data_IF_552739122664
#
_entry.id   IF_552739122664
#
_cell.length_a   1.000
_cell.length_b   1.000
_cell.length_c   1.000
_cell.angle_alpha   90.00
_cell.angle_beta   90.00
_cell.angle_gamma   90.00
#
_symmetry.space_group_name_H-M   'P 1'
#
loop_
_entity.id
_entity.type
_entity.pdbx_description
1 polymer ?
#
# COMPACT_ATOMS: atom_id res chain seq x y z
N UNK A 1 17.29 -17.45 -5.47
CA UNK A 1 16.97 -15.84 -5.70
C UNK A 1 16.83 -15.30 -7.11
N UNK A 2 15.10 -14.88 -7.08
CA UNK A 2 14.56 -14.67 -7.96
C UNK A 2 14.81 -13.25 -8.21
N UNK A 3 15.76 -12.95 -9.70
CA UNK A 3 16.01 -11.57 -9.69
C UNK A 3 14.84 -10.92 -10.51
N UNK A 4 14.03 -10.38 -10.15
CA UNK A 4 13.10 -9.52 -11.04
C UNK A 4 13.84 -8.73 -12.15
N UNK A 5 14.54 -9.14 -13.14
CA UNK A 5 14.58 -8.35 -14.11
C UNK A 5 13.73 -7.55 -14.86
N UNK A 6 13.57 -5.93 -14.39
CA UNK A 6 12.92 -4.88 -15.48
C UNK A 6 13.38 -5.20 -16.49
N UNK A 7 12.37 -5.84 -17.14
CA UNK A 7 12.36 -5.69 -18.99
C UNK A 7 12.47 -4.27 -19.17
N UNK A 8 12.40 -3.46 -20.18
CA UNK A 8 12.02 -2.07 -21.01
C UNK A 8 10.63 -2.26 -21.23
N UNK A 9 9.55 -1.53 -20.34
CA UNK A 9 8.36 -1.76 -20.36
C UNK A 9 7.80 -1.39 -21.57
N UNK A 10 6.86 -1.69 -22.99
CA UNK A 10 6.39 -0.52 -24.06
C UNK A 10 4.78 0.24 -23.09
N UNK A 11 4.73 1.13 -23.63
CA UNK A 11 3.77 1.93 -22.70
C UNK A 11 2.86 1.09 -22.77
N UNK A 12 2.03 1.04 -22.25
CA UNK A 12 0.93 0.05 -21.99
C UNK A 12 -0.19 1.58 -21.84
N UNK A 13 -0.97 1.81 -23.26
CA UNK A 13 -2.03 2.84 -23.01
C UNK A 13 -3.08 2.65 -21.92
N UNK A 14 -3.33 3.39 -20.68
CA UNK A 14 -4.18 3.13 -19.74
C UNK A 14 -5.96 3.60 -20.47
N UNK A 15 -6.45 2.89 -19.59
CA UNK A 15 -7.93 2.46 -20.40
C UNK A 15 -8.75 3.94 -19.57
N UNK A 16 -9.42 4.22 -20.59
CA UNK A 16 -9.63 5.95 -20.40
C UNK A 16 -10.91 5.59 -19.42
N UNK A 17 -11.98 4.66 -19.02
CA UNK A 17 -12.81 4.82 -18.44
C UNK A 17 -12.27 4.42 -16.71
N UNK A 18 -10.79 4.41 -16.79
CA UNK A 18 -10.34 4.32 -15.13
C UNK A 18 -10.73 2.08 -14.63
N UNK A 19 -10.91 2.85 -13.52
CA UNK A 19 -10.64 1.01 -12.87
C UNK A 19 -11.25 1.48 -11.65
N UNK A 20 -12.26 0.17 -10.98
CA UNK A 20 -13.12 0.04 -9.75
C UNK A 20 -11.71 -0.27 -8.69
N UNK A 21 -11.78 0.24 -7.84
CA UNK A 21 -11.06 0.07 -6.53
C UNK A 21 -12.13 -0.09 -5.40
N UNK A 22 -11.71 -1.32 -4.85
CA UNK A 22 -11.83 -1.24 -3.02
C UNK A 22 -11.37 -1.75 -2.17
N UNK A 23 -11.37 -0.08 -1.51
CA UNK A 23 -10.59 -0.79 -0.11
C UNK A 23 -10.94 -1.69 1.42
N UNK A 24 -10.39 -2.13 1.34
CA UNK A 24 -11.31 -3.60 2.79
C UNK A 24 -10.65 -2.42 3.96
N UNK A 25 -11.68 -1.90 4.34
CA UNK A 25 -11.67 -1.30 5.74
C UNK A 25 -11.94 -2.73 6.57
N UNK A 26 -10.80 -3.65 7.06
CA UNK A 26 -11.44 -4.94 7.75
C UNK A 26 -10.08 -4.78 8.96
N UNK A 27 -10.98 -5.36 9.83
CA UNK A 27 -10.35 -5.69 11.25
C UNK A 27 -9.47 -6.80 11.28
N UNK A 28 -8.30 -7.47 11.41
CA UNK A 28 -7.67 -8.78 11.37
C UNK A 28 -7.85 -8.73 12.89
N UNK A 29 -7.96 -10.12 12.97
CA UNK A 29 -7.50 -10.76 14.30
C UNK A 29 -5.51 -11.26 14.20
N UNK A 30 -5.21 -10.89 15.73
CA UNK A 30 -4.23 -10.88 15.54
C UNK A 30 -3.74 -12.27 15.72
N UNK A 31 -2.25 -12.65 15.53
CA UNK A 31 -1.44 -13.76 15.31
C UNK A 31 -2.57 -14.94 14.45
N UNK A 32 -3.71 -14.89 14.05
CA UNK A 32 -4.25 -15.72 13.42
C UNK A 32 -4.42 -15.05 11.65
N UNK A 33 -3.38 -15.75 11.00
CA UNK A 33 -3.46 -15.85 9.92
C UNK A 33 -4.73 -16.46 8.78
N UNK A 34 -4.70 -17.46 9.10
CA UNK A 34 -5.85 -18.36 8.72
C UNK A 34 -7.59 -17.68 8.54
N UNK A 35 -7.50 -16.94 9.89
CA UNK A 35 -8.98 -16.81 9.99
C UNK A 35 -8.45 -15.11 8.96
N UNK A 36 -7.77 -14.39 8.88
CA UNK A 36 -7.85 -13.22 8.18
C UNK A 36 -7.12 -13.78 6.81
N UNK A 37 -7.25 -14.60 6.63
CA UNK A 37 -7.22 -15.16 5.38
C UNK A 37 -8.37 -15.52 4.68
N UNK A 38 -9.35 -15.86 5.26
CA UNK A 38 -10.41 -16.39 4.99
C UNK A 38 -11.54 -15.36 5.12
N UNK A 39 -11.15 -14.18 5.81
CA UNK A 39 -11.77 -12.87 6.70
C UNK A 39 -11.44 -11.95 4.40
N UNK A 40 -10.29 -12.34 4.32
CA UNK A 40 -9.85 -11.23 3.15
C UNK A 40 -10.54 -12.44 2.05
N UNK A 41 -10.33 -13.35 1.72
CA UNK A 41 -10.95 -14.19 0.99
C UNK A 41 -12.39 -13.50 0.65
N UNK A 42 -13.24 -13.73 1.61
CA UNK A 42 -14.98 -13.45 1.47
C UNK A 42 -14.98 -11.98 1.09
N UNK A 43 -14.38 -11.11 1.51
CA UNK A 43 -15.03 -9.25 0.89
C UNK A 43 -13.95 -9.59 0.08
N UNK A 44 -12.93 -10.19 -0.69
CA UNK A 44 -12.93 -10.20 -1.95
C UNK A 44 -13.34 -10.49 -3.04
N UNK A 45 -13.90 -11.83 -2.96
CA UNK A 45 -14.96 -12.31 -3.43
C UNK A 45 -16.30 -11.18 -3.75
N UNK A 46 -16.71 -10.71 -2.21
CA UNK A 46 -17.63 -9.65 -2.44
C UNK A 46 -17.30 -8.69 -3.30
N UNK A 47 -15.94 -8.23 -3.11
CA UNK A 47 -16.05 -6.88 -3.88
C UNK A 47 -15.69 -7.11 -5.44
N UNK A 48 -15.21 -8.36 -5.67
CA UNK A 48 -14.97 -8.72 -7.11
C UNK A 48 -16.55 -8.72 -7.84
N UNK A 49 -17.31 -9.67 -7.00
CA UNK A 49 -18.70 -9.47 -7.48
C UNK A 49 -19.48 -7.84 -8.01
N UNK A 50 -19.06 -7.13 -7.24
CA UNK A 50 -19.12 -6.10 -7.58
C UNK A 50 -18.22 -5.12 -8.64
N UNK A 51 -17.83 -5.49 -8.92
CA UNK A 51 -17.11 -5.30 -10.55
C UNK A 51 -15.31 -4.69 -10.07
N UNK A 52 -14.74 -4.63 -8.50
CA UNK A 52 -13.61 -4.44 -7.90
C UNK A 52 -12.47 -5.01 -9.20
N UNK A 53 -11.76 -4.36 -9.83
CA UNK A 53 -10.29 -4.52 -10.31
C UNK A 53 -9.35 -4.56 -9.76
N UNK A 54 -9.33 -3.33 -8.54
CA UNK A 54 -8.29 -3.48 -7.63
C UNK A 54 -8.97 -3.54 -6.21
N UNK A 55 -8.35 -4.98 -5.22
CA UNK A 55 -8.91 -4.52 -3.85
C UNK A 55 -7.39 -5.00 -3.20
N UNK A 56 -8.11 -3.92 -2.06
CA UNK A 56 -6.61 -3.71 -1.08
C UNK A 56 -6.88 -4.05 0.47
N UNK A 57 -5.98 -4.38 0.96
CA UNK A 57 -5.98 -4.70 2.34
C UNK A 57 -5.23 -4.17 3.54
N UNK A 58 -5.54 -3.68 4.70
CA UNK A 58 -4.58 -2.86 5.18
C UNK A 58 -3.38 -3.43 5.40
N UNK A 59 -2.01 -3.00 6.33
CA UNK A 59 -0.87 -2.68 6.48
C UNK A 59 -1.37 -4.30 8.13
N UNK A 60 -0.46 -4.69 7.50
CA UNK A 60 -0.39 -6.33 8.04
C UNK A 60 -1.21 -6.35 8.85
N UNK A 61 -1.81 -6.70 7.82
CA UNK A 61 -3.20 -7.68 7.40
C UNK A 61 -3.23 -8.69 7.54
N UNK A 62 -2.46 -9.68 7.00
CA UNK A 62 -2.13 -11.19 7.32
C UNK A 62 -1.79 -11.91 8.55
N UNK A 63 -1.05 -11.39 9.77
CA UNK A 63 -0.19 -11.34 11.07
C UNK A 63 -1.59 -10.70 12.45
N UNK A 64 -2.14 -10.02 11.79
CA UNK A 64 -3.02 -8.88 12.82
C UNK A 64 -2.06 -7.75 13.32
N UNK A 65 -1.08 -7.33 12.54
CA UNK A 65 -0.25 -6.16 12.80
C UNK A 65 0.74 -6.50 14.06
N UNK A 66 1.15 -7.42 14.35
CA UNK A 66 1.36 -7.87 15.52
C UNK A 66 2.98 -7.32 15.94
N UNK A 67 3.54 -6.87 14.88
CA UNK A 67 4.82 -6.26 14.74
C UNK A 67 5.16 -4.59 15.42
N UNK A 68 3.75 -4.59 16.30
CA UNK A 68 3.94 -3.21 16.78
C UNK A 68 4.17 -3.81 18.48
N UNK A 69 5.23 -3.23 19.23
CA UNK A 69 5.31 -3.71 20.62
C UNK A 69 4.36 -3.05 21.86
N UNK A 70 3.67 -1.60 21.58
CA UNK A 70 2.70 -0.97 22.38
C UNK A 70 1.46 -2.00 22.31
N UNK A 71 0.86 -2.77 20.99
CA UNK A 71 0.41 -3.75 20.73
C UNK A 71 0.24 -5.39 20.84
N UNK A 72 1.18 -5.33 21.44
CA UNK A 72 1.87 -6.48 21.92
C UNK A 72 3.07 -6.99 22.53
N UNK A 73 2.59 -6.36 23.69
CA UNK A 73 3.42 -6.28 24.97
C UNK A 73 4.43 -7.81 25.44
N UNK A 74 5.52 -7.67 25.39
CA UNK A 74 6.74 -8.95 25.36
C UNK A 74 6.55 -9.69 24.04
N UNK A 75 6.62 -9.33 22.63
CA UNK A 75 6.78 -9.25 21.50
C UNK A 75 8.62 -9.46 21.47
N UNK A 76 8.70 -10.75 20.95
CA UNK A 76 10.33 -10.67 20.38
C UNK A 76 11.19 -10.94 19.70
N UNK A 77 11.69 -10.58 18.99
CA UNK A 77 12.42 -10.61 17.44
C UNK A 77 12.02 -12.15 16.84
N UNK A 78 12.59 -13.05 17.76
CA UNK A 78 12.62 -14.55 17.52
C UNK A 78 10.82 -15.29 17.35
N UNK A 79 10.03 -14.51 18.50
CA UNK A 79 8.74 -15.39 17.96
C UNK A 79 7.53 -14.46 17.11
N UNK A 80 8.14 -13.07 16.63
CA UNK A 80 7.83 -12.44 15.77
C UNK A 80 8.30 -13.02 13.88
N UNK A 81 9.53 -13.32 14.10
CA UNK A 81 9.96 -13.72 12.63
C UNK A 81 9.20 -15.17 12.87
N UNK A 82 9.11 -16.43 13.59
CA UNK A 82 8.94 -17.36 13.81
C UNK A 82 7.35 -17.73 13.35
N UNK A 83 6.64 -16.70 14.12
CA UNK A 83 5.13 -17.17 13.96
C UNK A 83 4.09 -16.14 13.04
N UNK A 84 4.75 -15.03 12.91
CA UNK A 84 4.20 -13.75 12.46
C UNK A 84 4.42 -13.87 10.73
N UNK A 85 5.94 -13.93 10.74
CA UNK A 85 6.58 -13.63 9.37
C UNK A 85 6.29 -14.73 8.09
N UNK A 86 5.98 -14.32 7.28
CA UNK A 86 5.78 -15.05 5.55
C UNK A 86 6.89 -14.44 5.23
N UNK A 87 7.50 -15.92 3.85
CA UNK A 87 8.31 -15.90 2.79
C UNK A 87 7.31 -15.22 1.73
N UNK A 88 7.99 -14.75 0.75
CA UNK A 88 7.07 -14.13 -0.58
C UNK A 88 6.42 -15.07 -0.80
N UNK A 89 7.54 -16.06 -1.13
CA UNK A 89 6.75 -17.42 -1.94
C UNK A 89 6.02 -18.36 -0.72
N UNK A 90 5.77 -18.31 0.37
CA UNK A 90 5.22 -19.05 1.81
C UNK A 90 3.84 -19.01 1.19
N UNK A 91 3.09 -20.53 1.99
CA UNK A 91 2.08 -20.73 1.76
C UNK A 91 1.14 -20.38 1.70
N UNK A 92 0.58 -19.39 2.62
CA UNK A 92 -0.36 -18.17 2.48
C UNK A 92 -0.26 -17.19 1.35
N UNK A 93 1.12 -16.77 1.27
CA UNK A 93 0.91 -16.00 -0.22
C UNK A 93 0.91 -16.34 -1.18
N UNK A 94 1.07 -17.65 -1.36
CA UNK A 94 0.30 -18.99 -2.35
C UNK A 94 -0.72 -18.64 -2.98
N UNK A 95 -1.60 -18.89 -1.51
CA UNK A 95 -3.12 -18.81 -1.38
C UNK A 95 -3.47 -17.58 -2.21
N UNK A 96 -3.00 -16.31 -1.61
CA UNK A 96 -3.32 -14.87 -2.03
C UNK A 96 -3.04 -14.41 -3.05
N UNK A 97 -2.03 -15.17 -3.91
CA UNK A 97 -1.79 -15.50 -5.30
C UNK A 97 -2.84 -15.47 -5.75
N UNK A 98 -3.27 -17.24 -5.49
CA UNK A 98 -3.85 -17.79 -6.47
C UNK A 98 -5.66 -17.20 -6.02
N UNK A 99 -6.02 -16.18 -5.15
CA UNK A 99 -7.16 -15.75 -5.15
C UNK A 99 -7.16 -14.41 -6.11
N UNK A 100 -5.89 -13.73 -6.57
CA UNK A 100 -6.03 -12.60 -7.05
C UNK A 100 -6.30 -13.10 -8.59
N UNK A 101 -5.70 -14.34 -8.55
CA UNK A 101 -5.65 -15.21 -10.19
C UNK A 101 -7.10 -15.50 -10.38
N UNK A 102 -7.56 -16.15 -9.58
CA UNK A 102 -8.85 -17.12 -9.32
C UNK A 102 -10.06 -16.09 -9.75
N UNK A 103 -10.30 -14.51 -8.96
CA UNK A 103 -10.84 -13.72 -8.76
C UNK A 103 -11.24 -12.84 -10.15
N UNK A 104 -9.72 -12.70 -11.12
CA UNK A 104 -9.16 -11.90 -11.96
C UNK A 104 -9.50 -10.21 -11.55
N UNK A 105 -8.59 -9.62 -10.55
CA UNK A 105 -8.01 -8.85 -10.11
C UNK A 105 -6.91 -8.70 -9.36
N UNK A 106 -6.14 -7.53 -9.49
CA UNK A 106 -4.85 -6.94 -8.19
C UNK A 106 -5.72 -6.70 -7.01
N UNK A 107 -4.84 -7.59 -6.56
CA UNK A 107 -4.96 -8.12 -4.71
C UNK A 107 -4.02 -7.41 -3.46
N UNK A 108 -3.71 -6.12 -3.38
CA UNK A 108 -2.63 -6.05 -2.27
C UNK A 108 -2.77 -6.38 -0.87
N UNK A 109 -1.67 -6.81 -0.36
CA UNK A 109 -2.03 -7.47 0.84
C UNK A 109 -0.74 -7.24 2.03
N UNK A 110 -1.11 -6.05 2.90
CA UNK A 110 0.34 -5.98 3.96
C UNK A 110 0.22 -7.16 4.85
N UNK A 111 1.87 -7.25 5.26
CA UNK A 111 2.28 -8.83 5.89
C UNK A 111 3.56 -8.29 6.08
N UNK A 112 4.13 -8.83 7.58
CA UNK A 112 5.36 -9.20 8.07
C UNK A 112 6.11 -10.31 6.90
N UNK A 113 7.06 -10.01 6.51
CA UNK A 113 8.07 -10.50 5.34
C UNK A 113 8.88 -10.98 6.11
N UNK A 114 8.94 -12.43 5.88
CA UNK A 114 10.66 -12.92 6.07
C UNK A 114 11.76 -13.28 4.84
N UNK A 115 12.47 -12.30 4.79
CA UNK A 115 13.67 -12.13 3.87
C UNK A 115 14.43 -11.97 4.03
N UNK A 116 15.45 -12.79 3.44
CA UNK A 116 17.28 -13.22 4.30
C UNK A 116 17.79 -13.06 5.51
N UNK A 117 16.89 -13.71 6.63
CA UNK A 117 16.85 -13.34 7.51
C UNK A 117 16.40 -12.63 8.61
N UNK A 118 16.21 -11.37 7.60
CA UNK A 118 15.18 -10.39 8.85
C UNK A 118 13.86 -10.40 8.05
N UNK A 119 12.80 -9.33 9.13
CA UNK A 119 11.45 -9.05 8.82
C UNK A 119 11.40 -7.93 8.46
N UNK A 120 10.79 -7.50 7.41
CA UNK A 120 10.08 -6.16 6.74
C UNK A 120 8.40 -5.90 7.14
N UNK A 121 8.04 -5.30 7.49
CA UNK A 121 6.59 -4.53 6.97
C UNK A 121 6.74 -4.15 5.45
N UNK A 122 5.83 -5.41 5.12
CA UNK A 122 5.56 -5.56 3.77
C UNK A 122 4.15 -5.20 2.74
N UNK A 123 4.07 -4.46 2.19
CA UNK A 123 2.82 -4.57 0.99
C UNK A 123 3.31 -4.94 -0.44
N UNK A 124 2.99 -6.34 -0.72
CA UNK A 124 2.34 -6.91 -1.57
C UNK A 124 1.69 -6.70 -2.62
N UNK A 125 1.43 -6.74 -4.25
CA UNK A 125 0.09 -6.35 -5.08
C UNK A 125 0.52 -7.95 -5.95
N UNK A 126 -0.88 -8.34 -5.87
CA UNK A 126 -0.43 -9.45 -6.86
C UNK A 126 -1.09 -8.98 -7.61
N UNK A 127 -1.03 -9.53 -9.55
CA UNK A 127 -1.74 -8.83 -10.23
C UNK A 127 -3.16 -10.60 -10.89
N UNK A 128 -3.93 -10.16 -11.83
CA UNK A 128 -4.68 -11.51 -12.42
C UNK A 128 -3.93 -12.29 -12.54
N UNK A 129 -3.03 -12.08 -12.81
CA UNK A 129 -2.09 -13.93 -13.14
C UNK A 129 -1.63 -14.37 -12.21
N UNK A 130 -1.67 -14.22 -10.87
CA UNK A 130 -1.29 -14.46 -9.77
C UNK A 130 0.55 -14.12 -9.31
N UNK A 131 0.78 -13.38 -10.94
CA UNK A 131 2.40 -12.69 -10.52
C UNK A 131 2.24 -11.45 -9.26
N UNK A 132 3.65 -10.85 -8.91
CA UNK A 132 4.09 -10.03 -8.27
C UNK A 132 4.46 -8.55 -8.72
N UNK A 133 3.01 -8.14 -8.70
CA UNK A 133 2.86 -6.83 -10.04
C UNK A 133 3.96 -5.50 -8.79
N UNK A 134 3.43 -5.35 -7.80
CA UNK A 134 4.34 -4.39 -6.97
C UNK A 134 4.63 -5.35 -5.77
N UNK A 135 5.74 -5.01 -4.96
CA UNK A 135 6.48 -5.51 -4.16
C UNK A 135 7.31 -4.37 -3.05
N UNK A 136 6.68 -4.03 -2.02
CA UNK A 136 7.49 -2.84 -1.24
C UNK A 136 7.40 -2.96 0.20
N UNK A 137 8.63 -3.08 1.08
CA UNK A 137 8.77 -2.89 1.84
C UNK A 137 8.81 -1.40 2.83
N UNK A 138 8.38 -1.43 3.95
CA UNK A 138 8.39 0.07 4.49
C UNK A 138 9.51 0.78 5.01
N UNK A 139 9.63 2.10 3.99
CA UNK A 139 10.89 2.48 3.86
C UNK A 139 11.52 3.60 6.03
N UNK A 140 10.16 4.25 6.16
CA UNK A 140 9.91 4.86 7.47
C UNK A 140 9.15 3.79 8.69
N UNK A 141 9.82 3.08 9.32
CA UNK A 141 9.58 2.29 10.37
C UNK A 141 9.14 3.48 11.61
N UNK A 142 8.14 2.83 12.76
CA UNK A 142 8.26 3.97 13.95
C UNK A 142 9.07 3.13 14.74
N UNK A 143 9.35 3.42 16.13
CA UNK A 143 9.98 3.18 17.27
C UNK A 143 9.34 2.27 17.80
N UNK A 144 8.13 2.16 17.92
CA UNK A 144 7.50 0.83 17.83
C UNK A 144 7.38 -0.24 17.31
N UNK A 145 7.88 -0.13 16.11
CA UNK A 145 8.10 -1.16 15.33
C UNK A 145 9.67 -1.53 15.53
N UNK A 146 10.40 -1.72 16.50
CA UNK A 146 11.69 -2.72 16.84
C UNK A 146 12.53 -3.25 15.54
N UNK A 147 11.29 -4.60 15.34
CA UNK A 147 11.96 -5.73 14.70
C UNK A 147 11.78 -5.82 13.20
N UNK A 148 10.92 -4.52 12.48
CA UNK A 148 10.75 -4.78 11.37
C UNK A 148 12.02 -3.81 10.53
N UNK A 149 12.69 -4.59 9.52
CA UNK A 149 13.69 -3.87 8.79
C UNK A 149 12.90 -2.43 7.97
N UNK A 150 14.06 -1.74 7.97
CA UNK A 150 13.95 -0.68 6.73
C UNK A 150 14.08 -0.79 5.48
N UNK A 151 12.91 -0.48 4.29
CA UNK A 151 13.03 -0.74 2.85
C UNK A 151 13.75 0.15 2.94
N UNK A 152 14.38 0.00 1.12
CA UNK A 152 15.69 1.01 0.86
C UNK A 152 15.33 1.02 -0.88
N UNK A 153 13.80 1.41 -0.80
CA UNK A 153 13.17 1.46 -2.44
C UNK A 153 11.98 2.06 -2.41
N UNK A 154 11.50 2.81 -3.62
CA UNK A 154 9.91 3.13 -3.85
C UNK A 154 9.67 2.44 -4.96
N UNK A 155 9.51 1.39 -5.65
CA UNK A 155 8.94 0.96 -6.63
C UNK A 155 7.83 1.01 -7.10
N UNK A 156 7.81 1.36 -8.16
CA UNK A 156 6.25 1.22 -9.21
C UNK A 156 6.16 0.37 -10.32
N UNK A 157 4.96 0.13 -10.70
CA UNK A 157 4.66 -0.94 -11.47
C UNK A 157 3.87 -0.07 -12.39
N UNK A 158 3.63 -0.88 -13.56
CA UNK A 158 3.26 -0.61 -14.57
C UNK A 158 1.93 -1.49 -14.90
N UNK A 159 0.85 -0.96 -15.20
CA UNK A 159 -0.28 -1.65 -15.39
C UNK A 159 -1.37 -1.33 -16.66
N UNK A 160 -1.96 -2.34 -17.16
CA UNK A 160 -3.11 -1.38 -18.15
C UNK A 160 -4.18 -0.26 -17.03
N UNK A 161 -3.78 0.15 -15.97
CA UNK A 161 -4.91 1.22 -15.67
C UNK A 161 -3.33 2.81 -15.64
N UNK A 162 -2.36 2.40 -15.83
CA UNK A 162 -1.56 3.39 -15.25
C UNK A 162 -0.57 3.04 -14.44
N UNK A 163 0.75 3.36 -13.80
CA UNK A 163 1.41 3.53 -13.22
C UNK A 163 1.13 3.60 -11.46
N UNK A 164 1.78 2.64 -10.92
CA UNK A 164 0.90 2.39 -9.58
C UNK A 164 2.65 2.70 -8.42
N UNK A 165 2.66 3.08 -7.44
CA UNK A 165 3.15 3.24 -6.32
C UNK A 165 2.22 2.91 -5.04
N UNK A 166 3.25 2.24 -3.81
CA UNK A 166 2.62 2.08 -2.62
C UNK A 166 3.60 2.99 -1.40
N UNK A 167 2.89 2.89 -0.76
CA UNK A 167 3.36 3.44 0.95
C UNK A 167 2.72 2.57 1.95
N UNK A 168 3.45 2.47 2.85
CA UNK A 168 2.80 2.10 4.37
C UNK A 168 2.63 2.93 5.29
N UNK A 169 1.56 3.16 5.66
CA UNK A 169 1.44 3.93 7.15
C UNK A 169 2.47 4.97 7.61
N UNK A 170 3.33 4.78 8.13
CA UNK A 170 3.94 6.06 8.45
C UNK A 170 4.56 6.81 7.37
N UNK A 171 5.26 6.26 6.48
CA UNK A 171 5.52 6.67 5.13
C UNK A 171 5.02 7.95 4.91
N UNK A 172 3.47 7.90 4.94
CA UNK A 172 2.19 8.94 4.12
C UNK A 172 2.94 10.17 5.22
N UNK A 173 3.76 10.23 6.31
CA UNK A 173 4.16 11.22 6.77
C UNK A 173 5.07 12.08 6.26
N UNK A 174 6.18 11.12 5.50
CA UNK A 174 7.15 12.20 5.42
C UNK A 174 6.61 12.03 3.43
N UNK A 175 7.03 14.08 3.00
CA UNK A 175 6.06 13.89 2.21
C UNK A 175 7.34 13.88 0.81
N UNK A 176 8.26 13.37 1.07
CA UNK A 176 9.65 13.51 0.03
C UNK A 176 8.98 11.88 -0.94
N UNK A 177 8.60 10.88 -0.02
CA UNK A 177 8.21 9.49 -0.08
C UNK A 177 7.21 9.27 -0.96
N UNK A 178 5.99 9.96 -1.37
CA UNK A 178 4.86 10.27 -1.94
C UNK A 178 5.42 11.14 -3.71
N UNK A 179 6.35 11.72 -3.25
CA UNK A 179 7.00 12.76 -4.50
C UNK A 179 8.00 12.24 -5.16
N UNK A 180 8.40 10.95 -4.51
CA UNK A 180 9.62 9.94 -5.08
C UNK A 180 8.84 9.10 -6.14
N UNK A 181 8.02 8.44 -5.86
CA UNK A 181 6.81 7.85 -6.22
C UNK A 181 6.07 8.36 -7.36
N UNK A 182 5.88 9.80 -7.36
CA UNK A 182 5.32 10.85 -8.48
C UNK A 182 6.13 11.23 -9.67
N UNK A 183 7.00 10.88 -9.20
CA UNK A 183 8.15 11.45 -9.46
C UNK A 183 9.02 10.30 -10.89
N UNK A 184 9.08 9.15 -10.24
CA UNK A 184 8.99 7.88 -10.93
C UNK A 184 7.40 7.28 -11.90
N UNK A 185 6.74 8.69 -11.97
CA UNK A 185 5.66 8.54 -13.11
C UNK A 185 4.19 7.74 -12.05
N UNK A 186 4.46 7.19 -10.86
CA UNK A 186 2.68 7.34 -10.40
C UNK A 186 2.08 7.87 -10.26
N UNK A 187 0.87 7.38 -10.70
CA UNK A 187 -0.24 8.09 -10.78
C UNK A 187 -1.16 8.18 -9.62
N UNK A 188 -1.13 6.77 -9.20
CA UNK A 188 -1.62 6.28 -8.21
C UNK A 188 -1.04 5.64 -7.18
N UNK A 189 -1.42 5.86 -6.01
CA UNK A 189 -0.66 5.49 -4.82
C UNK A 189 -1.62 4.53 -3.90
N UNK A 190 -1.10 3.26 -3.27
CA UNK A 190 -2.42 2.63 -2.59
C UNK A 190 -1.42 2.64 -1.11
N UNK A 191 -2.42 2.77 -0.03
CA UNK A 191 -1.63 3.61 1.51
C UNK A 191 -2.24 2.35 2.41
N UNK A 192 -2.16 1.34 2.16
CA UNK A 192 -2.12 0.39 3.35
C UNK A 192 -1.45 0.76 4.65
N UNK A 193 -2.43 1.31 5.97
CA UNK A 193 -2.28 1.81 6.59
C UNK A 193 -2.60 1.09 8.18
N UNK A 194 -2.30 0.89 9.48
CA UNK A 194 -1.99 0.98 10.82
C UNK A 194 -2.22 2.75 11.75
N UNK A 195 -2.53 2.57 13.17
CA UNK A 195 -2.15 3.22 13.48
C UNK A 195 -3.38 4.65 13.36
N UNK A 196 -2.60 5.78 13.51
CA UNK A 196 -3.17 6.76 13.29
C UNK A 196 -4.50 7.45 12.62
N UNK A 197 -5.74 7.50 12.54
CA UNK A 197 -6.59 7.98 11.27
C UNK A 197 -7.25 9.17 11.98
N UNK A 198 -8.07 9.83 11.06
CA UNK A 198 -9.31 11.37 11.39
C UNK A 198 -8.68 12.00 10.41
N UNK A 199 -9.22 13.39 10.77
CA UNK A 199 -9.34 14.73 10.07
C UNK A 199 -7.87 15.05 9.42
N UNK A 200 -7.09 14.93 10.65
CA UNK A 200 -5.79 15.12 10.10
C UNK A 200 -4.84 14.42 8.84
N UNK A 201 -5.49 12.90 9.44
CA UNK A 201 -5.17 11.70 8.05
C UNK A 201 -5.40 12.15 6.76
N UNK A 202 -6.99 12.59 6.83
CA UNK A 202 -7.61 12.66 5.58
C UNK A 202 -7.43 13.79 4.87
N UNK A 203 -7.25 15.03 6.12
CA UNK A 203 -6.77 16.15 5.15
C UNK A 203 -4.89 16.04 4.58
N UNK A 204 -4.18 15.44 5.36
CA UNK A 204 -2.61 14.74 4.89
C UNK A 204 -3.02 14.09 3.12
N UNK A 205 -3.97 13.12 3.50
CA UNK A 205 -3.76 12.06 2.17
C UNK A 205 -4.68 13.02 1.30
N UNK A 206 -5.58 13.80 1.24
CA UNK A 206 -5.70 14.73 -0.04
C UNK A 206 -4.95 15.35 -0.18
N UNK A 207 -3.87 16.42 0.64
CA UNK A 207 -2.63 16.79 0.25
C UNK A 207 -1.71 15.94 -0.70
N UNK A 208 -1.50 15.07 -0.23
CA UNK A 208 -0.94 13.92 -1.04
C UNK A 208 -0.82 13.69 -2.23
N UNK A 209 -2.66 13.49 -2.25
CA UNK A 209 -3.07 13.19 -4.11
C UNK A 209 -2.97 14.78 -4.66
N UNK A 210 -3.49 15.84 -4.39
CA UNK A 210 -3.41 17.03 -4.71
C UNK A 210 -1.98 17.69 -4.92
N UNK A 211 -0.94 17.97 -4.27
CA UNK A 211 0.50 18.43 -4.78
C UNK A 211 1.38 17.07 -5.79
N UNK A 212 1.03 16.02 -5.75
CA UNK A 212 1.95 14.96 -6.52
C UNK A 212 0.95 14.79 -8.02
N UNK A 213 -0.35 15.50 -8.18
CA UNK A 213 -1.38 15.22 -9.23
C UNK A 213 -1.38 13.90 -9.17
N UNK A 214 -1.92 12.79 -8.34
CA UNK A 214 -1.79 11.19 -8.12
C UNK A 214 -3.30 11.00 -7.28
N UNK A 215 -4.08 9.82 -7.54
CA UNK A 215 -4.61 9.05 -7.17
C UNK A 215 -4.29 8.83 -5.98
N UNK A 216 -5.16 8.50 -4.69
CA UNK A 216 -4.59 7.67 -3.31
C UNK A 216 -5.68 7.17 -2.93
N UNK A 217 -5.47 5.84 -2.60
CA UNK A 217 -6.50 4.74 -2.30
C UNK A 217 -5.48 4.45 -0.45
N UNK A 218 -6.25 5.24 0.50
CA UNK A 218 -5.82 4.92 1.80
C UNK A 218 -6.64 4.01 2.94
N UNK A 219 -6.04 2.84 2.92
CA UNK A 219 -6.33 1.55 3.58
C UNK A 219 -6.18 1.52 5.22
N UNK A 220 -6.91 1.58 6.14
CA UNK A 220 -6.79 1.29 7.25
C UNK A 220 -8.15 0.54 7.69
N UNK A 221 -8.19 -0.43 8.98
CA UNK A 221 -8.88 -1.19 9.71
C UNK A 221 -10.59 -0.44 10.06
N UNK A 222 -10.23 0.71 10.16
CA UNK A 222 -11.22 1.66 11.19
C UNK A 222 -11.28 3.04 9.63
N UNK A 223 -10.64 3.37 8.53
CA UNK A 223 -10.96 4.25 7.63
C UNK A 223 -10.36 4.02 6.42
N UNK A 224 -11.08 4.05 5.71
CA UNK A 224 -10.90 4.06 4.05
C UNK A 224 -11.38 5.63 3.36
N UNK A 225 -10.27 5.98 2.62
CA UNK A 225 -10.35 6.96 1.60
C UNK A 225 -10.21 6.56 0.06
N UNK A 226 -10.93 6.73 -0.67
CA UNK A 226 -10.37 7.23 -2.41
C UNK A 226 -10.06 8.67 -2.78
N UNK A 227 -9.25 8.78 -3.38
CA UNK A 227 -9.08 9.86 -3.43
C UNK A 227 -8.55 10.31 -4.82
N UNK A 228 -9.07 11.50 -5.44
CA UNK A 228 -8.80 11.88 -7.24
C UNK A 228 -7.48 12.70 -7.38
N UNK A 229 -7.12 12.47 -8.39
CA UNK A 229 -5.62 13.72 -8.21
C UNK A 229 -6.06 15.31 -8.23
N UNK A 230 -6.95 15.33 -7.75
CA UNK A 230 -7.97 17.24 -7.32
C UNK A 230 -7.16 17.01 -5.77
N UNK A 231 -7.54 16.12 -5.16
CA UNK A 231 -7.43 16.15 -3.64
C UNK A 231 -9.21 15.51 -3.28
N UNK A 232 -10.39 15.55 -3.82
CA UNK A 232 -11.54 15.18 -3.85
C UNK A 232 -11.68 13.78 -3.35
N UNK A 233 -11.99 13.81 -2.49
CA UNK A 233 -12.64 12.31 -1.56
C UNK A 233 -14.02 11.86 -2.63
N UNK A 234 -13.48 10.51 -3.29
CA UNK A 234 -14.55 9.69 -4.22
C UNK A 234 -14.90 9.06 -3.57
N UNK A 235 -14.70 8.69 -2.48
CA UNK A 235 -15.81 7.29 -1.27
C UNK A 235 -15.17 7.49 0.22
N UNK A 236 -15.67 6.87 1.04
CA UNK A 236 -14.82 6.77 2.63
C UNK A 236 -16.08 6.04 3.11
N UNK A 237 -15.07 5.19 4.15
CA UNK A 237 -15.99 4.46 5.09
C UNK A 237 -16.54 4.92 5.84
N UNK A 238 -17.88 4.48 6.28
CA UNK A 238 -18.82 5.46 7.22
C UNK A 238 -19.48 4.60 8.52
N UNK A 239 -18.77 4.84 9.91
CA UNK A 239 -19.24 4.46 10.79
C UNK A 239 -17.73 3.20 11.07
N UNK A 240 -18.13 2.08 11.96
CA UNK A 240 -17.27 1.12 12.68
C UNK A 240 -17.53 0.04 11.67
N UNK A 241 -17.12 -0.87 11.91
CA UNK A 241 -16.79 -2.49 11.29
C UNK A 241 -16.50 -1.95 10.13
N UNK A 242 -16.29 -3.89 9.90
CA UNK A 242 -15.82 -4.23 8.84
C UNK A 242 -16.16 -3.99 7.22
N UNK A 243 -15.95 -3.30 5.91
CA UNK A 243 -16.83 -2.13 5.30
C UNK A 243 -16.06 -2.60 4.20
N UNK A 244 -16.26 -2.75 2.60
CA UNK A 244 -16.09 -2.77 1.44
C UNK A 244 -16.16 -1.20 1.09
N UNK A 245 -15.47 -0.37 0.76
CA UNK A 245 -15.32 1.11 0.75
C UNK A 245 -15.13 1.23 -0.70
N UNK A 246 -15.77 1.24 -2.01
CA UNK A 246 -15.74 1.29 -3.51
C UNK A 246 -15.75 2.29 -4.19
N UNK A 247 -14.83 2.43 -5.05
CA UNK A 247 -14.87 3.79 -5.59
C UNK A 247 -14.04 3.31 -7.32
N UNK A 248 -14.05 4.74 -8.49
CA UNK A 248 -13.56 4.24 -9.51
C UNK A 248 -12.53 5.37 -9.59
N UNK A 249 -11.37 5.14 -9.64
CA UNK A 249 -10.69 5.95 -10.22
C UNK A 249 -9.77 6.03 -11.59
N UNK A 250 -9.53 7.41 -11.88
CA UNK A 250 -9.14 8.01 -13.28
C UNK A 250 -8.04 8.34 -13.31
N UNK A 251 -7.16 8.30 -14.03
CA UNK A 251 -6.25 8.81 -14.67
C UNK A 251 -6.02 10.23 -15.57
N UNK A 252 -6.73 11.19 -14.40
CA UNK A 252 -6.47 12.65 -15.38
C UNK A 252 -5.44 13.13 -15.78
N UNK A 253 -5.41 13.13 -17.17
CA UNK A 253 -4.20 13.52 -17.72
C UNK A 253 -3.96 14.87 -17.46
N UNK A 254 -4.89 15.82 -16.98
CA UNK A 254 -5.07 17.43 -16.96
C UNK A 254 -4.36 17.70 -15.60
N UNK A 255 -4.51 16.79 -14.46
CA UNK A 255 -4.18 16.71 -13.33
C UNK A 255 -3.00 16.07 -12.94
N UNK A 256 -2.75 14.69 -13.65
CA UNK A 256 -1.63 14.33 -14.09
C UNK A 256 0.12 15.03 -13.47
N UNK A 257 0.57 14.49 -12.50
CA UNK A 257 1.47 15.22 -12.37
C UNK A 257 2.01 16.89 -12.14
N UNK A 258 0.58 17.59 -12.81
CA UNK A 258 0.58 18.93 -12.69
C UNK A 258 1.10 19.99 -11.72
N UNK A 259 1.47 19.31 -10.32
CA UNK A 259 2.47 20.43 -9.54
C UNK A 259 3.56 20.12 -10.56
N UNK A 260 4.15 18.76 -10.77
CA UNK A 260 5.64 18.53 -10.92
C UNK A 260 6.48 19.01 -11.82
N UNK A 261 5.87 19.74 -12.71
CA UNK A 261 6.46 20.85 -14.10
C UNK A 261 7.01 21.86 -12.98
N UNK A 262 6.64 22.50 -12.12
CA UNK A 262 6.85 23.45 -11.30
C UNK A 262 8.41 23.43 -10.55
N UNK A 263 8.91 21.97 -10.36
CA UNK A 263 9.94 21.73 -9.72
C UNK A 263 10.99 22.34 -10.26
N UNK A 264 12.24 22.38 -9.20
CA UNK A 264 13.29 23.02 -9.57
C UNK A 264 14.50 22.16 -9.03
N UNK A 265 14.98 21.37 -9.11
CA UNK A 265 15.95 19.85 -8.61
C UNK A 265 17.33 20.35 -7.98
N UNK A 266 17.34 21.52 -8.30
CA UNK A 266 18.98 22.38 -8.39
C UNK A 266 18.77 22.71 -7.04
N UNK A 267 17.74 23.46 -6.84
CA UNK A 267 17.35 24.13 -5.24
C UNK A 267 16.77 23.09 -4.44
N UNK A 268 17.01 21.96 -4.53
CA UNK A 268 16.79 20.92 -3.21
C UNK A 268 18.00 19.83 -3.17
N UNK A 269 18.99 20.64 -2.98
CA UNK A 269 20.20 19.36 -2.89
C UNK A 269 19.77 19.73 -1.42
N UNK A 270 19.51 20.25 0.07
CA UNK A 270 19.08 19.90 1.18
C UNK A 270 18.56 19.05 1.51
N UNK A 271 17.31 18.54 0.60
CA UNK A 271 17.11 17.38 0.92
C UNK A 271 17.59 16.03 1.20
N UNK A 272 18.78 15.93 0.49
CA UNK A 272 19.38 14.75 0.45
C UNK A 272 20.34 14.62 1.73
N UNK A 273 20.53 15.60 2.54
CA UNK A 273 21.52 15.63 3.59
C UNK A 273 20.58 15.33 5.03
N UNK A 274 21.67 15.00 6.06
CA UNK A 274 21.16 14.28 7.06
C UNK A 274 20.17 15.63 7.97
N UNK A 275 19.13 15.53 8.65
CA UNK A 275 18.46 16.81 8.89
C UNK A 275 19.02 17.03 10.06
N UNK A 276 19.45 18.77 10.12
CA UNK A 276 20.53 19.18 10.93
C UNK A 276 20.14 18.82 12.74
N UNK A 277 20.64 18.24 13.39
CA UNK A 277 20.50 18.03 14.31
C UNK A 277 20.53 19.26 15.43
N UNK A 278 19.35 19.91 15.69
CA UNK A 278 19.41 21.13 16.53
C UNK A 278 20.51 20.84 18.14
N UNK A 279 20.93 22.07 17.96
CA UNK A 279 22.54 21.85 19.29
C UNK A 279 21.77 21.20 20.92
#
# INVERSE_FOLDING_TARGET
VLTIEHAPAQAIPAKEDGFVVAALSLTPSAWDKESNFQKLASYARQAAARGAQVIVAPEGYLEGYVGNEHRTPGLTREKYAREAAEPLDGEMLRRVSALADELDVYLMLGFAEKRAGQVFNTAVMFAPDGSAALHYAKSHTMNDEPFNTKGDAFPVARTPFGTWGTLICFDRQVPEAARILAVKGADTLFVPAWGGYGEMNDQMMRVRAYENGVNVAFVHPKRALLIDASGTILARSQGDGDQIVMGRMRVDPKRKHSMLKYRRPALYRELTQDAVTAP
#
